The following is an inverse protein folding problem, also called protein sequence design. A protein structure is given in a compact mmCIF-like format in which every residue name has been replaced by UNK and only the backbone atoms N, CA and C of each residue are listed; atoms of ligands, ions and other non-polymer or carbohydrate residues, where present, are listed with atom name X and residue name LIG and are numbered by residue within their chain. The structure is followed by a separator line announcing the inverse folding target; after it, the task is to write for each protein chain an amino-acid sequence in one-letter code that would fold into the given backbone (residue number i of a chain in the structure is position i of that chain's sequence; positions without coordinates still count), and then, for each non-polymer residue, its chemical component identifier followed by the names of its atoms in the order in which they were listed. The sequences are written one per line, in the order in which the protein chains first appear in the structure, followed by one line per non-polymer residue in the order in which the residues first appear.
data_IF_090712836080
#
_entry.id   IF_090712836080
#
_cell.length_a   1.000
_cell.length_b   1.000
_cell.length_c   1.000
_cell.angle_alpha   90.00
_cell.angle_beta   90.00
_cell.angle_gamma   90.00
#
_symmetry.space_group_name_H-M   'P 1'
#
loop_
_entity.id
_entity.type
_entity.pdbx_description
1 polymer ?
#
# COMPACT_ATOMS: atom_id res chain seq x y z
N UNK A 1 -17.71 -19.96 -15.66
CA UNK A 1 -18.22 -18.97 -16.60
C UNK A 1 -19.51 -18.48 -15.26
N UNK A 2 -19.40 -17.79 -14.97
CA UNK A 2 -19.85 -16.88 -13.83
C UNK A 2 -21.06 -15.71 -13.44
N UNK A 3 -21.95 -16.05 -14.97
CA UNK A 3 -22.38 -14.61 -15.39
C UNK A 3 -24.20 -14.59 -14.25
N UNK A 4 -24.35 -16.34 -14.19
CA UNK A 4 -25.46 -16.53 -13.67
C UNK A 4 -25.33 -16.93 -11.81
N UNK A 5 -24.09 -16.59 -11.30
CA UNK A 5 -23.73 -16.70 -10.19
C UNK A 5 -24.53 -16.09 -9.03
N UNK A 6 -25.34 -16.59 -8.16
CA UNK A 6 -26.23 -15.93 -7.74
C UNK A 6 -25.64 -14.89 -6.82
N UNK A 7 -24.38 -15.10 -5.75
CA UNK A 7 -23.15 -14.64 -5.04
C UNK A 7 -23.35 -13.59 -5.75
N UNK A 8 -22.37 -13.29 -7.02
CA UNK A 8 -21.96 -12.45 -7.72
C UNK A 8 -22.84 -11.26 -8.24
N UNK A 9 -24.33 -11.90 -8.76
CA UNK A 9 -25.75 -10.98 -9.13
C UNK A 9 -25.91 -10.20 -7.69
N UNK A 10 -26.42 -10.70 -6.63
CA UNK A 10 -26.60 -10.10 -5.10
C UNK A 10 -25.42 -9.14 -4.76
N UNK A 11 -24.29 -9.35 -5.43
CA UNK A 11 -22.90 -8.24 -4.94
C UNK A 11 -23.45 -6.84 -5.61
N UNK A 12 -24.29 -7.04 -6.80
CA UNK A 12 -24.75 -5.49 -7.45
C UNK A 12 -25.73 -4.46 -6.49
N UNK A 13 -26.20 -5.10 -5.62
CA UNK A 13 -27.45 -4.36 -4.71
C UNK A 13 -27.25 -4.43 -3.42
N UNK A 14 -26.04 -5.20 -3.36
CA UNK A 14 -25.49 -5.37 -1.22
C UNK A 14 -25.05 -3.84 -1.08
N UNK A 15 -25.30 -3.44 0.31
CA UNK A 15 -24.70 -2.53 0.71
C UNK A 15 -23.17 -2.40 0.79
N UNK A 16 -22.60 -1.50 0.66
CA UNK A 16 -21.01 -1.69 0.71
C UNK A 16 -20.49 -1.14 2.29
N UNK A 17 -19.99 -1.94 3.33
CA UNK A 17 -19.78 -1.74 4.57
C UNK A 17 -18.20 -1.50 4.70
N UNK A 18 -18.02 -0.75 5.32
CA UNK A 18 -16.44 -0.01 5.32
C UNK A 18 -15.49 -0.32 6.22
N UNK A 19 -16.34 -0.87 7.34
CA UNK A 19 -15.91 -1.88 8.59
C UNK A 19 -15.28 -3.30 8.23
N UNK A 20 -15.92 -3.51 7.55
CA UNK A 20 -15.69 -5.13 6.61
C UNK A 20 -13.94 -5.13 6.33
N UNK A 21 -13.14 -5.68 6.96
CA UNK A 21 -11.74 -5.60 6.32
C UNK A 21 -10.81 -6.87 6.81
N UNK A 22 -10.21 -7.67 5.69
CA UNK A 22 -8.99 -8.67 5.94
C UNK A 22 -7.99 -7.87 6.51
N UNK A 23 -7.12 -8.74 7.03
CA UNK A 23 -5.68 -7.62 7.65
C UNK A 23 -4.69 -9.14 7.99
N UNK A 24 -3.75 -8.61 7.03
CA UNK A 24 -2.61 -9.84 7.04
C UNK A 24 -1.45 -9.17 7.76
N UNK A 25 -0.38 -9.97 8.76
CA UNK A 25 0.42 -9.48 9.19
C UNK A 25 1.59 -10.35 8.62
N UNK A 26 2.78 -9.10 8.16
CA UNK A 26 3.74 -9.75 7.89
C UNK A 26 5.01 -8.93 8.68
N UNK A 27 6.03 -10.26 8.13
CA UNK A 27 7.61 -9.60 8.74
C UNK A 27 8.41 -9.55 7.16
N UNK A 28 8.81 -7.92 7.12
CA UNK A 28 9.60 -8.16 6.39
C UNK A 28 10.93 -7.19 7.15
N UNK A 29 11.87 -6.98 5.80
CA UNK A 29 13.06 -6.55 6.17
C UNK A 29 13.69 -5.52 5.31
N UNK A 30 13.80 -4.39 5.47
CA UNK A 30 14.54 -3.42 4.56
C UNK A 30 15.76 -3.21 5.18
N UNK A 31 17.48 -3.52 4.51
CA UNK A 31 18.32 -3.02 4.92
C UNK A 31 18.56 -3.95 6.38
N UNK A 32 19.02 -3.08 7.27
CA UNK A 32 19.16 -4.46 8.43
C UNK A 32 17.87 -4.03 9.15
N UNK A 33 16.66 -2.92 9.28
CA UNK A 33 15.65 -2.83 9.81
C UNK A 33 14.53 -3.88 9.35
N UNK A 34 14.34 -4.44 10.61
CA UNK A 34 13.30 -5.57 10.67
C UNK A 34 11.96 -4.61 10.51
N UNK A 35 10.93 -5.16 10.04
CA UNK A 35 10.03 -4.54 10.31
C UNK A 35 8.25 -5.41 10.32
N UNK A 36 6.90 -4.88 11.60
CA UNK A 36 6.68 -5.95 11.42
C UNK A 36 5.38 -4.99 11.25
N UNK A 37 4.55 -5.04 9.77
CA UNK A 37 2.86 -4.82 9.57
C UNK A 37 2.27 -5.11 9.39
N UNK A 38 0.95 -4.39 10.33
CA UNK A 38 -0.41 -4.82 9.35
C UNK A 38 -0.87 -4.40 8.01
N UNK A 39 -1.64 -5.12 7.09
CA UNK A 39 -1.86 -4.59 6.48
C UNK A 39 -3.48 -5.74 5.77
N UNK A 40 -3.95 -4.06 5.00
CA UNK A 40 -5.76 -4.32 4.81
C UNK A 40 -5.02 -5.00 3.10
N UNK A 41 -5.75 -6.59 3.13
CA UNK A 41 -5.77 -7.11 2.09
C UNK A 41 -6.92 -7.26 1.66
N UNK A 42 -7.54 -6.64 -0.33
CA UNK A 42 -8.27 -7.14 -0.48
C UNK A 42 -8.92 -8.42 -1.35
N UNK A 43 -8.37 -9.05 -1.69
CA UNK A 43 -8.64 -10.76 -1.73
C UNK A 43 -7.86 -11.45 -1.93
N UNK A 44 -8.30 -12.57 -2.15
CA UNK A 44 -7.06 -13.57 -2.68
C UNK A 44 -7.73 -14.00 -4.37
N UNK A 45 -6.58 -14.67 -5.11
CA UNK A 45 -7.07 -14.66 -6.44
C UNK A 45 -8.10 -16.44 -6.47
N UNK A 46 -7.56 -17.38 -7.53
CA UNK A 46 -8.56 -18.27 -7.54
C UNK A 46 -8.80 -19.01 -6.37
N UNK A 47 -8.15 -20.02 -5.61
CA UNK A 47 -8.92 -20.81 -4.36
C UNK A 47 -8.22 -20.32 -3.06
N UNK A 48 -8.58 -19.99 -1.70
CA UNK A 48 -7.87 -20.15 -0.48
C UNK A 48 -7.18 -20.92 -0.14
N UNK A 49 -5.89 -20.64 -0.22
CA UNK A 49 -4.46 -21.88 -0.28
C UNK A 49 -4.72 -22.55 0.58
N UNK A 50 -4.36 -24.13 1.28
CA UNK A 50 -4.40 -24.90 2.05
C UNK A 50 -3.48 -24.23 3.44
N UNK A 51 -4.18 -24.60 4.45
CA UNK A 51 -3.55 -23.62 6.03
C UNK A 51 -2.09 -23.33 5.98
N UNK A 52 -1.52 -24.36 5.51
CA UNK A 52 0.16 -24.77 5.92
C UNK A 52 0.75 -23.80 4.94
N UNK A 53 -0.02 -23.73 3.69
CA UNK A 53 0.52 -22.77 2.76
C UNK A 53 0.49 -21.09 2.73
N UNK A 54 1.66 -20.63 2.37
CA UNK A 54 1.78 -19.03 2.57
C UNK A 54 0.57 -18.29 1.54
N UNK A 55 -0.28 -17.75 2.24
CA UNK A 55 -1.32 -16.79 1.78
C UNK A 55 -0.85 -15.78 0.35
N UNK A 56 0.07 -15.05 0.54
CA UNK A 56 0.75 -13.80 0.32
C UNK A 56 0.87 -14.22 -1.36
N UNK A 57 1.57 -15.31 -2.05
CA UNK A 57 1.42 -15.79 -3.21
C UNK A 57 0.17 -15.34 -3.86
N UNK A 58 -1.06 -15.27 -3.22
CA UNK A 58 -2.42 -15.41 -3.74
C UNK A 58 -3.28 -14.22 -3.57
N UNK A 59 -2.40 -13.54 -2.76
CA UNK A 59 -3.18 -11.87 -2.18
C UNK A 59 -3.22 -11.25 -3.98
N UNK A 60 -4.17 -10.72 -4.16
CA UNK A 60 -4.52 -9.13 -5.12
C UNK A 60 -4.88 -8.01 -4.24
N UNK A 61 -4.08 -6.82 -4.82
CA UNK A 61 -4.76 -5.62 -4.20
C UNK A 61 -5.47 -5.18 -5.60
N UNK A 62 -6.76 -4.51 -5.11
CA UNK A 62 -7.44 -3.95 -6.09
C UNK A 62 -7.45 -2.64 -6.32
N UNK A 63 -7.05 -1.86 -7.19
CA UNK A 63 -7.52 -0.40 -7.77
C UNK A 63 -8.18 -0.02 -8.29
N UNK A 64 -8.67 1.54 -8.59
CA UNK A 64 -9.55 1.96 -9.58
C UNK A 64 -8.61 2.91 -9.96
N UNK A 65 -9.07 3.49 -11.46
CA UNK A 65 -8.45 4.57 -12.35
C UNK A 65 -9.38 4.89 -13.17
N UNK A 66 -9.26 6.77 -13.61
CA UNK A 66 -9.51 7.00 -14.66
C UNK A 66 -9.42 6.30 -15.97
N UNK A 67 -10.04 5.91 -17.39
CA UNK A 67 -9.75 5.90 -18.49
C UNK A 67 -8.17 6.53 -18.95
N UNK A 68 -7.22 6.14 -18.68
CA UNK A 68 -6.20 6.81 -19.43
C UNK A 68 -6.17 7.20 -21.30
N UNK A 69 -6.54 8.36 -21.49
CA UNK A 69 -6.52 8.19 -23.27
C UNK A 69 -5.30 9.36 -23.61
N UNK A 70 -5.18 9.79 -22.84
CA UNK A 70 -3.56 10.91 -23.78
C UNK A 70 -2.26 10.46 -22.75
N UNK A 71 -1.14 10.74 -23.85
CA UNK A 71 -0.27 10.10 -23.20
C UNK A 71 0.39 11.05 -21.78
N UNK A 72 0.20 12.36 -21.42
CA UNK A 72 0.29 13.11 -20.32
C UNK A 72 -0.73 12.51 -19.25
N UNK A 73 -2.06 11.69 -19.14
CA UNK A 73 -2.40 10.91 -18.28
C UNK A 73 -1.75 9.69 -18.19
N UNK A 74 -1.27 9.05 -19.07
CA UNK A 74 -0.49 8.04 -18.96
C UNK A 74 0.82 8.31 -17.80
N UNK A 75 1.34 9.61 -18.62
CA UNK A 75 2.79 9.87 -17.63
C UNK A 75 1.91 10.48 -16.11
N UNK A 76 1.26 11.19 -15.97
CA UNK A 76 0.42 11.21 -14.62
C UNK A 76 0.39 10.13 -14.23
N UNK A 77 -0.14 8.93 -14.41
CA UNK A 77 -0.77 7.95 -13.65
C UNK A 77 0.48 7.01 -13.45
N UNK A 78 1.57 6.72 -14.20
CA UNK A 78 2.74 5.89 -14.38
C UNK A 78 3.65 7.17 -12.71
N UNK A 79 3.49 8.67 -12.91
CA UNK A 79 4.39 8.96 -11.99
C UNK A 79 3.86 9.41 -10.89
N UNK A 80 2.34 9.25 -10.34
CA UNK A 80 1.96 9.80 -9.47
C UNK A 80 1.37 8.23 -8.64
N UNK A 81 0.42 7.59 -9.52
CA UNK A 81 -0.21 6.53 -9.33
C UNK A 81 0.35 4.87 -9.02
N UNK A 82 1.14 5.15 -9.73
CA UNK A 82 1.98 3.74 -10.08
C UNK A 82 2.75 3.65 -8.83
N UNK A 83 3.47 4.54 -8.68
CA UNK A 83 4.64 4.66 -7.76
C UNK A 83 4.01 4.26 -6.43
N UNK A 84 2.62 5.00 -6.04
CA UNK A 84 1.82 4.70 -4.71
C UNK A 84 1.18 3.43 -4.59
N UNK A 85 0.89 2.70 -5.69
CA UNK A 85 0.32 1.22 -5.97
C UNK A 85 1.67 0.25 -5.96
N UNK A 86 2.54 0.40 -6.34
CA UNK A 86 3.72 -0.35 -6.18
C UNK A 86 4.21 -0.08 -4.73
N UNK A 87 4.58 0.50 -4.22
CA UNK A 87 4.85 1.06 -2.76
C UNK A 87 4.16 0.33 -1.91
N UNK A 88 3.08 0.50 -1.67
CA UNK A 88 1.80 -0.42 -1.26
C UNK A 88 2.16 -1.98 -1.14
N UNK A 89 1.96 -2.25 -1.96
CA UNK A 89 2.09 -3.95 -2.73
C UNK A 89 3.21 -4.56 -2.29
N UNK A 90 4.23 -4.05 -2.63
CA UNK A 90 5.62 -4.12 -2.59
C UNK A 90 6.22 -4.53 -1.37
N UNK A 91 5.78 -3.20 0.01
CA UNK A 91 5.95 -3.56 1.19
C UNK A 91 5.74 -5.08 1.95
N UNK A 92 4.58 -4.82 1.75
CA UNK A 92 3.82 -6.32 2.40
C UNK A 92 3.46 -7.91 1.35
N UNK A 93 4.40 -7.79 0.43
CA UNK A 93 4.38 -8.60 -0.85
C UNK A 93 3.92 -8.96 -1.57
N UNK A 94 2.63 -8.13 -1.91
CA UNK A 94 1.36 -8.52 -3.01
C UNK A 94 1.59 -8.56 -4.21
N UNK A 95 1.65 -9.73 -4.84
CA UNK A 95 2.60 -10.19 -5.95
C UNK A 95 1.62 -9.61 -7.63
N UNK A 96 0.36 -9.18 -7.41
CA UNK A 96 -0.37 -8.64 -8.18
C UNK A 96 -1.68 -7.55 -7.71
N UNK A 97 -1.82 -6.37 -8.83
CA UNK A 97 -2.55 -5.74 -8.31
C UNK A 97 -3.38 -5.55 -9.71
N UNK A 98 -4.61 -5.61 -9.67
CA UNK A 98 -6.06 -5.66 -10.31
C UNK A 98 -6.21 -4.49 -10.86
N UNK A 99 -6.32 -3.17 -11.47
CA UNK A 99 -6.73 -1.95 -11.85
C UNK A 99 -7.99 -1.83 -12.59
N UNK A 100 -9.24 -1.59 -12.21
CA UNK A 100 -10.04 -1.07 -12.98
C UNK A 100 -10.18 0.14 -13.58
N UNK A 101 -10.36 0.05 -15.03
CA UNK A 101 -9.73 1.48 -15.01
C UNK A 101 -11.87 2.07 -15.65
N UNK A 102 -11.76 3.20 -15.13
CA UNK A 102 -13.90 3.90 -15.12
C UNK A 102 -13.52 5.00 -16.13
N UNK A 103 -14.92 5.11 -16.75
CA UNK A 103 -15.02 6.45 -17.40
C UNK A 103 -15.04 7.33 -15.85
N UNK A 104 -16.05 8.46 -17.19
CA UNK A 104 -16.23 9.51 -16.14
C UNK A 104 -18.02 9.45 -15.41
N UNK A 105 -18.44 8.22 -15.78
CA UNK A 105 -19.91 7.79 -15.43
C UNK A 105 -19.79 6.80 -14.14
N UNK A 106 -18.11 6.36 -13.72
CA UNK A 106 -17.93 5.84 -13.07
C UNK A 106 -18.68 4.05 -13.58
N UNK A 107 -18.03 4.09 -14.63
CA UNK A 107 -18.39 2.64 -15.28
C UNK A 107 -17.14 1.93 -15.85
N UNK A 108 -16.30 0.54 -14.83
CA UNK A 108 -15.52 0.07 -15.11
C UNK A 108 -15.37 -0.35 -16.75
N UNK A 109 -14.68 0.42 -17.50
CA UNK A 109 -14.45 -0.34 -18.65
C UNK A 109 -13.32 -1.22 -19.31
N UNK A 110 -12.72 -1.02 -18.68
CA UNK A 110 -11.54 -2.02 -18.82
C UNK A 110 -10.56 -2.56 -17.52
N UNK A 111 -10.28 -3.65 -17.48
CA UNK A 111 -9.15 -4.12 -16.23
C UNK A 111 -8.09 -4.90 -16.98
N UNK A 112 -6.84 -4.05 -16.17
CA UNK A 112 -5.49 -3.96 -16.44
C UNK A 112 -4.66 -5.05 -14.76
N UNK A 113 -3.91 -5.64 -14.85
CA UNK A 113 -3.31 -6.66 -14.43
C UNK A 113 -1.77 -5.99 -14.36
N UNK A 114 -1.11 -5.92 -12.98
CA UNK A 114 0.15 -5.29 -13.07
C UNK A 114 0.56 -5.95 -11.94
N UNK A 115 1.97 -6.88 -12.25
CA UNK A 115 3.08 -7.84 -11.48
C UNK A 115 3.92 -6.47 -10.62
N UNK A 116 3.94 -6.70 -8.94
CA UNK A 116 4.06 -5.70 -8.65
C UNK A 116 6.17 -5.26 -9.05
N UNK A 117 6.10 -6.82 -9.01
CA UNK A 117 7.77 -6.45 -9.01
C UNK A 117 8.44 -6.46 -10.66
N UNK A 118 7.24 -6.04 -11.01
CA UNK A 118 7.44 -5.55 -12.71
C UNK A 118 7.46 -4.17 -13.06
N UNK A 119 6.64 -3.80 -11.93
CA UNK A 119 6.34 -2.08 -12.30
C UNK A 119 7.43 -1.15 -12.06
N UNK A 120 8.41 -1.39 -11.10
CA UNK A 120 9.85 -0.61 -11.68
C UNK A 120 10.38 -0.40 -13.07
N UNK A 121 10.07 -1.19 -13.54
CA UNK A 121 10.70 -1.76 -15.20
C UNK A 121 10.11 -0.95 -15.90
N UNK A 122 8.77 -0.97 -15.91
CA UNK A 122 8.01 0.03 -16.92
C UNK A 122 8.22 1.36 -16.76
N UNK A 123 8.69 1.95 -15.60
CA UNK A 123 8.93 3.39 -15.11
C UNK A 123 10.46 3.81 -15.79
N UNK A 124 11.55 2.71 -15.55
CA UNK A 124 12.64 2.95 -15.66
C UNK A 124 13.07 3.84 -17.10
N UNK A 125 14.13 4.48 -16.34
CA UNK A 125 14.97 5.31 -17.57
C UNK A 125 13.88 6.35 -18.69
N UNK A 126 12.14 6.54 -18.24
CA UNK A 126 11.59 7.75 -18.46
C UNK A 126 12.16 8.77 -17.87
N UNK A 127 12.11 10.10 -18.67
CA UNK A 127 12.25 11.27 -17.85
C UNK A 127 11.52 11.45 -16.87
N UNK A 128 11.75 12.12 -15.71
CA UNK A 128 11.41 12.81 -14.42
C UNK A 128 10.31 11.47 -13.31
N UNK A 129 10.04 10.36 -14.21
CA UNK A 129 9.95 8.95 -13.53
C UNK A 129 10.27 9.43 -12.22
N UNK A 130 9.82 8.28 -11.17
CA UNK A 130 10.22 7.79 -9.83
C UNK A 130 11.31 6.84 -9.60
N UNK A 131 12.08 6.34 -8.61
CA UNK A 131 13.24 5.53 -9.12
C UNK A 131 13.04 4.63 -7.63
N UNK A 132 12.81 3.29 -7.58
CA UNK A 132 12.04 2.09 -6.63
C UNK A 132 13.25 1.85 -5.71
N UNK A 133 14.81 2.14 -6.27
CA UNK A 133 16.12 2.38 -5.18
C UNK A 133 16.11 3.51 -4.52
N UNK A 134 15.88 5.02 -5.25
CA UNK A 134 15.71 5.79 -4.07
C UNK A 134 14.88 5.84 -3.09
N UNK A 135 13.16 5.34 -3.19
CA UNK A 135 12.48 5.53 -2.14
C UNK A 135 12.68 4.20 -0.92
N UNK A 136 13.36 3.34 -1.81
CA UNK A 136 13.72 1.89 -0.55
C UNK A 136 15.11 2.99 0.15
N UNK A 137 16.31 3.05 -0.57
CA UNK A 137 17.15 3.49 0.08
C UNK A 137 16.78 4.66 1.24
N UNK A 138 16.19 5.44 0.84
CA UNK A 138 15.39 6.11 1.48
C UNK A 138 14.72 6.24 3.01
N UNK A 139 13.74 5.06 2.80
CA UNK A 139 13.41 4.35 3.85
C UNK A 139 14.18 3.66 4.73
N UNK A 140 15.04 3.07 4.39
CA UNK A 140 16.12 2.54 4.94
C UNK A 140 17.08 3.38 5.86
N UNK A 141 17.50 4.80 5.36
CA UNK A 141 18.08 5.74 6.09
C UNK A 141 17.43 6.50 7.25
N UNK A 142 15.94 6.74 6.70
CA UNK A 142 15.26 7.17 7.51
C UNK A 142 15.09 6.38 8.77
N UNK A 143 14.80 4.96 8.66
CA UNK A 143 14.35 4.14 10.32
C UNK A 143 16.18 4.09 10.54
N UNK A 144 17.20 3.91 10.10
CA UNK A 144 18.38 4.01 10.76
C UNK A 144 18.84 5.53 11.61
N UNK A 145 18.48 6.99 10.62
CA UNK A 145 18.44 7.83 11.13
C UNK A 145 16.87 8.04 12.55
N UNK A 146 15.96 7.77 12.65
CA UNK A 146 14.86 7.42 13.27
C UNK A 146 15.47 6.46 14.94
N UNK A 147 16.04 5.30 14.29
CA UNK A 147 16.77 4.95 15.82
C UNK A 147 17.87 5.62 16.65
N UNK A 148 18.46 6.83 16.13
CA UNK A 148 19.15 7.29 16.78
C UNK A 148 18.23 8.45 17.57
N UNK A 149 17.45 8.91 17.36
CA UNK A 149 16.66 10.07 18.07
C UNK A 149 15.37 8.96 19.00
N UNK A 150 14.67 7.69 18.61
CA UNK A 150 14.01 7.53 19.35
C UNK A 150 14.65 6.30 20.50
N UNK A 151 15.43 7.07 21.58
CA UNK A 151 16.22 6.40 22.56
C UNK A 151 15.54 6.10 23.46
N UNK A 152 14.23 6.44 24.03
CA UNK A 152 13.45 5.97 25.18
C UNK A 152 12.91 4.85 25.44
N UNK A 153 13.46 4.31 26.30
CA UNK A 153 12.51 3.00 25.73
C UNK A 153 11.69 2.92 27.25
N UNK A 154 10.36 3.70 27.07
CA UNK A 154 9.67 3.54 27.80
C UNK A 154 7.80 3.81 27.26
N UNK A 155 7.29 2.56 26.96
CA UNK A 155 5.67 2.81 26.54
C UNK A 155 4.93 3.85 26.56
N UNK A 156 5.19 4.75 27.45
CA UNK A 156 4.31 6.09 27.64
C UNK A 156 4.68 7.06 27.02
N UNK A 157 5.90 7.20 26.66
CA UNK A 157 6.87 7.99 25.68
C UNK A 157 6.30 8.17 24.60
N UNK A 158 6.22 9.18 23.98
CA UNK A 158 5.62 9.51 22.45
C UNK A 158 6.65 10.36 22.09
N UNK A 159 6.75 10.63 20.28
CA UNK A 159 7.15 11.09 19.53
C UNK A 159 6.81 11.57 18.46
N UNK A 160 6.48 12.90 18.16
CA UNK A 160 5.34 13.17 17.05
C UNK A 160 6.80 13.27 15.74
N UNK A 161 6.91 12.51 14.39
CA UNK A 161 7.45 12.61 13.31
C UNK A 161 6.38 13.70 12.41
N UNK A 162 7.24 14.54 11.95
CA UNK A 162 6.72 15.57 11.37
C UNK A 162 7.70 15.58 9.83
N UNK A 163 6.70 16.14 9.01
CA UNK A 163 7.26 15.82 7.56
C UNK A 163 7.12 17.27 7.10
N UNK A 164 7.94 18.33 6.81
CA UNK A 164 7.99 19.63 5.94
C UNK A 164 7.68 19.78 4.55
N UNK A 165 6.24 20.07 3.91
CA UNK A 165 6.26 19.84 2.46
C UNK A 165 6.87 21.17 1.82
N UNK A 166 7.41 20.81 0.48
CA UNK A 166 7.69 19.07 -0.23
C UNK A 166 8.94 19.21 0.19
N UNK A 167 9.13 18.43 0.83
CA UNK A 167 10.95 17.84 1.03
C UNK A 167 11.73 18.69 1.73
N UNK A 168 11.48 19.66 2.42
CA UNK A 168 12.01 20.47 3.33
C UNK A 168 13.06 20.10 4.36
N UNK A 169 12.09 19.38 5.10
CA UNK A 169 12.73 18.46 6.36
C UNK A 169 11.69 17.36 6.86
N UNK A 170 12.44 16.43 7.62
CA UNK A 170 11.88 15.62 8.48
C UNK A 170 12.35 15.75 9.70
N UNK A 171 11.40 16.52 10.86
CA UNK A 171 11.51 17.17 12.01
C UNK A 171 10.62 16.11 13.29
N UNK A 172 11.52 15.45 14.26
CA UNK A 172 11.22 14.73 15.48
C UNK A 172 11.18 15.39 17.14
N UNK A 173 9.73 15.61 17.84
CA UNK A 173 9.88 16.02 18.53
C UNK A 173 9.16 15.23 19.46
N UNK A 174 9.71 15.36 20.40
CA UNK A 174 10.00 14.43 22.21
C UNK A 174 8.31 15.05 22.57
N UNK A 175 7.22 14.12 22.75
CA UNK A 175 5.92 15.24 22.89
C UNK A 175 5.48 14.57 24.33
N UNK A 176 6.50 13.92 25.28
CA UNK A 176 6.63 13.71 26.75
C UNK A 176 5.77 12.03 27.09
N UNK A 177 5.40 11.78 28.29
CA UNK A 177 4.84 10.69 28.53
C UNK A 177 3.52 10.40 29.32
N UNK A 178 2.76 11.05 28.13
CA UNK A 178 1.23 10.88 28.40
C UNK A 178 0.85 9.47 27.60
N UNK A 179 -0.63 9.15 28.20
CA UNK A 179 -1.13 7.99 28.56
C UNK A 179 -0.63 7.42 26.81
N UNK A 180 -0.10 7.07 26.07
CA UNK A 180 -0.08 6.76 24.59
C UNK A 180 -1.49 6.33 23.88
N UNK A 181 -1.50 7.25 22.92
CA UNK A 181 -2.96 7.29 22.00
C UNK A 181 -3.66 6.19 21.60
N UNK A 182 -3.33 5.12 21.97
CA UNK A 182 -3.47 3.57 21.58
C UNK A 182 -4.50 3.26 23.29
N UNK A 183 -4.34 3.92 24.61
CA UNK A 183 -4.65 3.75 25.73
C UNK A 183 -6.69 4.28 26.05
N UNK A 184 -6.54 5.08 25.33
CA UNK A 184 -8.03 5.99 25.17
C UNK A 184 -8.78 5.84 24.41
N UNK A 185 -8.67 5.06 23.17
CA UNK A 185 -9.93 4.87 21.89
C UNK A 185 -10.43 3.14 22.37
N UNK A 186 -9.97 2.76 23.33
CA UNK A 186 -10.30 1.34 23.90
C UNK A 186 -10.80 1.09 25.33
N UNK A 187 -11.31 1.97 26.16
CA UNK A 187 -11.89 2.17 27.24
C UNK A 187 -13.29 3.06 27.02
#
# INVERSE_FOLDING_TARGET
NSVEDPELLSRKTSVVNTNVQYCSVAKTALGKNKIIMGAEVDCIGESKPERHLDPINNYIELKTSRIIKREEENYKFEKYKLLKFWAQSFLIGIPRIIVGFRDDNGIVKNIREFKTMEIPRMVRGKNGMWDAAVCLNFANEFFDWLKTIVIIDDPRSSYTISYKHPFQSIEVTFSGSTNSVLAERHL
#
